data_IF_339255521553
#
_entry.id   IF_339255521553
#
_cell.length_a   1.000
_cell.length_b   1.000
_cell.length_c   1.000
_cell.angle_alpha   90.00
_cell.angle_beta   90.00
_cell.angle_gamma   90.00
#
_symmetry.space_group_name_H-M   'P 1'
#
loop_
_entity.id
_entity.type
_entity.pdbx_description
1 polymer ?
2 non-polymer ?
3 water ?
#
# COMPACT_ATOMS: atom_id res chain seq x y z
N UNK A 1 -4.46 10.06 6.44
CA UNK A 1 -4.28 8.97 5.45
C UNK A 1 -3.26 9.33 4.38
N UNK A 2 -2.91 8.36 3.53
CA UNK A 2 -2.19 8.56 2.28
C UNK A 2 -2.72 7.57 1.21
N UNK A 3 -2.65 7.93 -0.07
CA UNK A 3 -3.14 7.09 -1.15
C UNK A 3 -2.03 6.31 -1.88
N UNK A 4 -2.37 5.14 -2.39
CA UNK A 4 -1.56 4.41 -3.36
C UNK A 4 -1.78 4.99 -4.76
N UNK A 5 -0.71 4.93 -5.55
CA UNK A 5 -0.75 4.94 -7.02
C UNK A 5 -1.38 3.67 -7.59
N UNK A 6 -0.77 2.52 -7.28
CA UNK A 6 -1.14 1.21 -7.84
C UNK A 6 -2.56 0.73 -7.49
N UNK A 7 -3.11 1.09 -6.31
CA UNK A 7 -4.51 0.80 -5.98
C UNK A 7 -5.48 1.93 -6.40
N UNK A 8 -5.03 3.17 -6.42
CA UNK A 8 -5.93 4.35 -6.46
C UNK A 8 -6.83 4.50 -5.22
N UNK A 9 -6.38 4.04 -4.05
CA UNK A 9 -7.16 3.96 -2.79
C UNK A 9 -6.37 4.50 -1.58
N UNK A 10 -7.10 4.99 -0.57
CA UNK A 10 -6.55 5.51 0.70
C UNK A 10 -6.25 4.38 1.70
N UNK A 11 -5.12 4.53 2.40
CA UNK A 11 -4.69 3.70 3.52
C UNK A 11 -3.99 4.55 4.60
N UNK A 12 -3.69 3.92 5.74
CA UNK A 12 -2.86 4.47 6.81
C UNK A 12 -1.35 4.33 6.50
N UNK A 13 -0.56 3.82 7.46
CA UNK A 13 0.92 3.83 7.47
C UNK A 13 1.51 2.45 7.74
N UNK A 14 0.95 1.77 8.75
CA UNK A 14 0.91 0.31 8.94
C UNK A 14 2.21 -0.43 8.61
N UNK A 15 3.19 -0.39 9.52
CA UNK A 15 4.34 -1.31 9.56
C UNK A 15 2.77 -3.90 8.77
N UNK A 16 1.48 -4.16 8.30
CA UNK A 16 1.20 -4.93 7.08
C UNK A 16 1.02 -2.36 4.75
N UNK A 17 1.56 -1.05 4.80
CA UNK A 17 2.72 -0.64 4.01
C UNK A 17 4.76 -3.24 4.68
N UNK A 18 4.75 -4.44 5.42
CA UNK A 18 5.25 -5.72 4.87
C UNK A 18 2.37 -6.27 2.57
N UNK A 19 1.17 -5.56 2.37
CA UNK A 19 0.77 -4.91 1.11
C UNK A 19 3.77 -3.57 -0.05
N UNK A 20 5.13 -3.58 0.33
CA UNK A 20 6.19 -3.94 -0.61
C UNK A 20 4.86 -6.73 -1.39
N UNK A 21 3.83 -7.64 -1.09
CA UNK A 21 2.90 -8.19 -2.09
C UNK A 21 1.95 -5.53 -3.77
N UNK A 22 2.65 -4.32 -3.86
CA UNK A 22 2.88 -3.66 -5.16
C UNK A 22 6.07 -5.67 -5.96
N UNK A 23 6.89 -6.48 -5.14
CA UNK A 23 8.02 -7.27 -5.65
C UNK A 23 7.60 -8.53 -6.44
N UNK A 24 6.50 -9.16 -5.99
CA UNK A 24 6.03 -10.48 -6.43
C UNK A 24 4.52 -10.56 -6.15
N UNK A 25 3.87 -11.50 -6.83
CA UNK A 25 2.56 -12.06 -6.49
C UNK A 25 2.58 -13.57 -6.66
X LIG B 1 -1.81 -0.59 -2.31
#
# INVERSE_FOLDING_TARGET
PFACDICGRKFARSXXXXXXXXRKD
ZN ZN
#
